data_IF_148840504583
#
_entry.id   IF_148840504583
#
_cell.length_a   1.000
_cell.length_b   1.000
_cell.length_c   1.000
_cell.angle_alpha   90.00
_cell.angle_beta   90.00
_cell.angle_gamma   90.00
#
_symmetry.space_group_name_H-M   'P 1'
#
loop_
_entity.id
_entity.type
_entity.pdbx_description
1 polymer ?
#
# COMPACT_ATOMS: atom_id res chain seq x y z
N UNK A 1 8.28 22.49 17.56
CA UNK A 1 7.50 22.33 19.03
C UNK A 1 5.77 22.10 18.03
N UNK A 2 5.14 21.57 19.29
CA UNK A 2 4.20 21.47 19.07
C UNK A 2 2.55 22.17 19.54
N UNK A 3 2.77 23.32 18.48
CA UNK A 3 1.38 24.14 18.61
C UNK A 3 0.03 23.27 17.99
N UNK A 4 0.26 22.52 17.55
CA UNK A 4 -0.53 21.73 16.89
C UNK A 4 -1.21 20.61 17.96
N UNK A 5 -0.23 20.15 18.80
CA UNK A 5 -0.93 19.11 19.84
C UNK A 5 -1.46 20.37 21.13
N UNK A 6 -1.30 21.47 21.24
CA UNK A 6 -2.07 22.36 22.26
C UNK A 6 -3.17 23.22 21.82
N UNK A 7 -3.75 23.20 20.38
CA UNK A 7 -4.94 23.34 19.79
C UNK A 7 -5.70 22.14 19.82
N UNK A 8 -5.14 20.86 19.77
CA UNK A 8 -5.90 19.78 19.99
C UNK A 8 -6.50 19.55 21.14
N UNK A 9 -5.50 19.56 22.61
CA UNK A 9 -5.67 20.02 24.06
C UNK A 9 -6.89 21.22 23.69
N UNK A 10 -6.81 22.45 23.42
CA UNK A 10 -7.61 23.41 23.79
C UNK A 10 -8.96 22.65 22.97
N UNK A 11 -9.29 21.88 22.37
CA UNK A 11 -10.52 21.66 21.62
C UNK A 11 -11.07 20.69 22.53
N UNK A 12 -10.05 19.90 23.72
CA UNK A 12 -11.15 19.36 24.84
C UNK A 12 -11.20 20.46 26.14
N UNK A 13 -12.74 20.71 26.18
CA UNK A 13 -12.72 21.59 26.88
C UNK A 13 -13.79 20.92 27.74
N UNK A 14 -14.34 21.64 29.30
CA UNK A 14 -15.04 21.46 30.60
C UNK A 14 -16.15 21.14 29.48
N UNK A 15 -16.86 21.68 28.72
CA UNK A 15 -18.02 21.42 28.15
C UNK A 15 -18.21 19.78 27.00
N UNK A 16 -16.87 19.44 27.09
CA UNK A 16 -16.46 18.25 26.04
C UNK A 16 -16.82 17.10 26.94
N UNK A 17 -17.69 16.08 26.16
CA UNK A 17 -17.81 14.86 26.88
C UNK A 17 -16.51 14.16 25.58
N UNK A 18 -15.42 13.49 26.57
CA UNK A 18 -14.57 12.58 25.52
C UNK A 18 -15.09 10.70 25.80
N UNK A 19 -15.24 10.35 24.61
CA UNK A 19 -15.55 8.93 24.35
C UNK A 19 -14.26 7.86 23.58
N UNK A 20 -13.82 7.38 24.58
CA UNK A 20 -12.94 6.41 23.81
C UNK A 20 -13.81 5.27 23.67
N UNK A 21 -13.18 4.64 22.17
CA UNK A 21 -14.11 3.07 22.19
C UNK A 21 -12.75 1.86 21.27
N UNK A 22 -13.41 0.92 21.82
CA UNK A 22 -12.55 -0.52 21.54
C UNK A 22 -12.91 -1.10 20.32
N UNK A 23 -12.81 -1.10 18.97
CA UNK A 23 -13.66 -1.59 17.63
C UNK A 23 -13.17 -2.85 17.78
N UNK A 24 -14.27 -4.18 17.96
CA UNK A 24 -14.68 -5.12 17.57
C UNK A 24 -14.91 -5.59 16.36
N UNK A 25 -15.12 -6.41 15.49
CA UNK A 25 -15.76 -7.17 14.79
C UNK A 25 -17.32 -7.30 15.22
N UNK A 26 -17.93 -7.52 15.80
CA UNK A 26 -19.08 -7.56 16.30
C UNK A 26 -19.64 -6.70 16.86
N UNK A 27 -18.55 -6.66 18.11
CA UNK A 27 -19.59 -5.67 19.54
C UNK A 27 -17.87 -4.29 19.71
N UNK A 28 -18.17 -3.48 19.82
CA UNK A 28 -17.54 -2.26 20.26
C UNK A 28 -17.64 -2.05 21.93
N UNK A 29 -16.71 -1.58 22.61
CA UNK A 29 -16.99 -1.19 23.49
C UNK A 29 -16.47 0.47 23.94
N UNK A 30 -17.24 0.82 24.65
CA UNK A 30 -16.89 2.58 25.02
C UNK A 30 -17.31 2.95 26.11
N UNK A 31 -16.28 3.95 26.38
CA UNK A 31 -16.29 4.59 28.03
C UNK A 31 -16.23 5.60 27.86
N UNK A 32 -17.13 6.59 28.40
CA UNK A 32 -17.00 8.39 28.22
C UNK A 32 -16.54 9.32 29.84
N UNK A 33 -15.76 9.98 29.41
CA UNK A 33 -15.02 10.53 30.46
C UNK A 33 -14.77 12.51 30.55
N UNK A 34 -14.75 12.91 31.34
CA UNK A 34 -14.54 14.32 30.99
C UNK A 34 -13.59 14.91 30.74
N UNK A 35 -13.19 16.17 30.55
CA UNK A 35 -11.99 16.63 30.09
C UNK A 35 -10.78 16.41 30.99
N UNK A 36 -10.78 16.16 32.22
CA UNK A 36 -10.21 15.85 33.26
C UNK A 36 -9.62 14.14 33.45
N UNK A 37 -10.36 13.35 32.67
CA UNK A 37 -10.21 11.81 32.62
C UNK A 37 -11.29 11.28 33.50
N UNK A 38 -12.06 11.96 33.98
CA UNK A 38 -12.61 11.36 35.19
C UNK A 38 -13.90 10.60 34.02
N UNK A 39 -14.20 9.06 34.81
CA UNK A 39 -14.93 8.39 34.03
C UNK A 39 -16.21 8.90 34.50
N UNK A 40 -17.50 8.90 33.18
CA UNK A 40 -18.53 9.65 33.47
C UNK A 40 -19.16 8.65 33.21
N UNK A 41 -20.24 7.48 34.17
CA UNK A 41 -21.28 6.77 33.97
C UNK A 41 -20.50 5.03 33.67
N UNK A 42 -21.04 4.07 33.10
CA UNK A 42 -20.75 2.60 33.47
C UNK A 42 -19.89 2.26 31.78
N UNK A 43 -19.62 1.44 31.64
CA UNK A 43 -18.80 1.12 29.86
C UNK A 43 -20.38 0.34 29.04
N UNK A 44 -20.31 0.92 28.26
CA UNK A 44 -21.11 0.53 27.08
C UNK A 44 -20.82 -0.19 25.97
N UNK A 45 -21.85 -1.16 25.68
CA UNK A 45 -21.72 -2.03 24.95
C UNK A 45 -22.79 -2.26 23.92
N UNK A 46 -22.01 -1.89 22.47
CA UNK A 46 -23.32 -1.96 21.23
C UNK A 46 -22.80 -2.66 20.47
N UNK A 47 -23.48 -3.16 19.02
CA UNK A 47 -23.39 -3.96 18.00
C UNK A 47 -22.57 -3.79 16.99
N UNK A 48 -22.18 -4.07 15.92
CA UNK A 48 -22.03 -3.48 14.36
C UNK A 48 -22.74 -3.31 13.86
N UNK A 49 -24.51 -2.60 14.55
CA UNK A 49 -25.44 -2.29 13.55
C UNK A 49 -26.18 -1.04 13.56
N UNK A 50 -26.83 -1.01 12.39
CA UNK A 50 -27.95 0.51 12.98
C UNK A 50 -28.27 0.72 14.60
N UNK A 51 -29.34 -0.59 14.87
CA UNK A 51 -29.67 -0.20 16.08
C UNK A 51 -28.88 0.05 17.31
N UNK A 52 -27.55 -0.65 16.88
CA UNK A 52 -26.42 -0.83 18.23
C UNK A 52 -25.96 1.42 18.24
N UNK A 53 -25.74 1.37 16.81
CA UNK A 53 -25.45 3.21 16.45
C UNK A 53 -26.16 3.92 16.82
N UNK A 54 -27.37 3.62 16.69
CA UNK A 54 -28.34 4.51 17.33
C UNK A 54 -28.91 4.54 18.77
N UNK A 55 -28.78 3.64 19.70
CA UNK A 55 -28.20 3.16 20.95
C UNK A 55 -26.88 3.92 21.75
N UNK A 56 -25.75 4.02 20.80
CA UNK A 56 -24.56 4.24 21.15
C UNK A 56 -25.06 5.94 20.91
N UNK A 57 -25.35 6.72 20.25
CA UNK A 57 -26.12 8.16 19.97
C UNK A 57 -26.62 8.46 21.34
N UNK A 58 -27.66 7.58 21.34
CA UNK A 58 -28.46 7.47 22.66
C UNK A 58 -27.79 7.63 23.92
N UNK A 59 -26.92 6.95 24.05
CA UNK A 59 -26.17 7.01 25.22
C UNK A 59 -25.29 7.69 25.57
N UNK A 60 -24.59 8.39 24.55
CA UNK A 60 -23.61 9.96 24.60
C UNK A 60 -24.44 10.92 24.95
N UNK A 61 -26.27 10.72 24.35
CA UNK A 61 -27.27 12.16 24.40
C UNK A 61 -27.36 12.30 26.00
N UNK A 62 -27.50 10.83 26.65
CA UNK A 62 -28.25 10.74 27.75
C UNK A 62 -26.57 11.34 29.00
N UNK A 63 -26.18 11.28 28.51
CA UNK A 63 -24.23 11.63 29.43
C UNK A 63 -24.12 13.04 29.23
N UNK A 64 -24.06 13.95 27.74
CA UNK A 64 -24.48 15.10 27.86
C UNK A 64 -25.53 15.44 28.60
N UNK A 65 -26.67 15.44 28.40
CA UNK A 65 -27.60 15.83 29.12
C UNK A 65 -27.30 15.99 31.42
N UNK A 66 -26.90 14.43 31.72
CA UNK A 66 -26.41 14.15 32.54
C UNK A 66 -25.42 15.41 33.08
N UNK A 67 -24.22 15.10 32.49
CA UNK A 67 -22.61 16.20 32.56
C UNK A 67 -23.17 17.60 31.96
N UNK A 68 -24.14 17.73 31.76
CA UNK A 68 -24.22 19.71 30.86
C UNK A 68 -23.25 19.50 30.13
N UNK A 69 -22.43 18.39 28.99
CA UNK A 69 -21.78 18.46 27.94
C UNK A 69 -22.29 18.70 26.71
N UNK A 70 -21.93 20.08 26.03
CA UNK A 70 -22.57 20.45 25.12
C UNK A 70 -21.82 19.68 23.44
N UNK A 71 -20.09 19.34 23.81
CA UNK A 71 -19.37 19.06 22.90
C UNK A 71 -19.11 17.48 23.04
N UNK A 72 -19.12 16.98 21.82
CA UNK A 72 -18.23 15.18 21.81
C UNK A 72 -17.29 14.99 21.04
N UNK A 73 -16.52 14.34 21.47
CA UNK A 73 -15.36 13.54 20.84
C UNK A 73 -14.91 12.23 20.75
N UNK A 74 -15.34 11.50 20.16
CA UNK A 74 -15.08 9.95 19.85
C UNK A 74 -13.74 9.41 19.45
N UNK A 75 -12.56 9.25 20.27
CA UNK A 75 -12.05 8.33 19.69
C UNK A 75 -11.45 7.01 19.79
N UNK A 76 -10.83 6.63 18.83
CA UNK A 76 -11.00 5.22 18.34
C UNK A 76 -9.46 4.75 18.03
N UNK A 77 -8.94 3.14 18.67
CA UNK A 77 -7.65 2.81 17.63
C UNK A 77 -7.71 2.49 16.37
N UNK A 78 -7.53 2.38 15.22
CA UNK A 78 -8.17 2.41 13.92
C UNK A 78 -7.59 0.68 13.77
N UNK A 79 -8.18 -0.40 14.18
CA UNK A 79 -7.95 -1.70 13.89
C UNK A 79 -8.57 -2.24 12.36
N UNK A 80 -8.20 -2.64 11.36
CA UNK A 80 -8.14 -2.89 10.19
C UNK A 80 -9.78 -2.14 9.90
N UNK A 81 -10.66 -2.76 9.18
CA UNK A 81 -11.97 -2.24 8.55
C UNK A 81 -12.81 -1.94 9.33
N UNK A 82 -13.17 -2.33 10.35
CA UNK A 82 -14.11 -2.41 11.68
C UNK A 82 -15.03 -1.39 12.14
N UNK A 83 -13.91 0.02 11.70
CA UNK A 83 -14.25 0.89 12.20
C UNK A 83 -15.14 1.81 11.19
N UNK A 84 -15.43 1.37 9.82
CA UNK A 84 -15.83 2.02 8.45
C UNK A 84 -17.17 2.91 8.43
N UNK A 85 -18.01 1.74 9.16
CA UNK A 85 -19.23 1.58 8.99
C UNK A 85 -19.53 2.57 10.72
N UNK A 86 -18.70 2.41 11.27
CA UNK A 86 -19.22 3.78 12.78
C UNK A 86 -18.90 4.63 12.47
N UNK A 87 -17.38 5.09 11.39
CA UNK A 87 -16.67 6.28 11.35
C UNK A 87 -17.70 7.03 10.37
N UNK A 88 -18.61 6.28 8.86
CA UNK A 88 -19.18 6.86 7.99
C UNK A 88 -20.71 7.85 9.26
N UNK A 89 -21.30 6.67 10.09
CA UNK A 89 -22.04 6.99 10.48
C UNK A 89 -22.00 8.25 11.50
N UNK A 90 -20.97 8.49 12.72
CA UNK A 90 -20.85 9.64 13.11
C UNK A 90 -20.42 10.78 12.20
N UNK A 91 -19.96 10.40 11.24
CA UNK A 91 -19.85 11.86 10.33
C UNK A 91 -20.94 12.47 9.51
N UNK A 92 -22.39 10.96 9.62
CA UNK A 92 -23.44 11.59 8.94
C UNK A 92 -24.50 12.45 10.10
N UNK A 93 -23.68 11.95 11.35
CA UNK A 93 -24.27 12.69 12.71
C UNK A 93 -23.74 13.99 13.24
N UNK A 94 -23.04 14.13 12.65
CA UNK A 94 -21.91 15.63 12.37
C UNK A 94 -21.13 15.30 14.18
N UNK A 95 -20.90 14.26 14.73
CA UNK A 95 -19.77 13.67 15.36
C UNK A 95 -18.54 13.73 15.53
N UNK A 96 -17.23 14.67 16.15
CA UNK A 96 -15.98 14.38 15.68
C UNK A 96 -15.51 13.26 16.19
N UNK A 97 -14.90 12.40 15.50
CA UNK A 97 -14.39 11.32 15.45
C UNK A 97 -12.80 11.58 15.28
N UNK A 98 -11.66 10.87 15.92
CA UNK A 98 -10.46 11.08 15.99
C UNK A 98 -9.73 9.51 16.27
N UNK A 99 -8.73 9.26 15.41
CA UNK A 99 -7.79 8.40 15.66
C UNK A 99 -6.55 8.51 16.63
N UNK A 100 -6.67 7.54 17.34
CA UNK A 100 -5.31 7.68 18.30
C UNK A 100 -3.99 6.26 17.73
N UNK A 101 -2.73 6.90 17.78
CA UNK A 101 -2.01 5.78 16.95
C UNK A 101 -1.80 4.31 18.14
N UNK A 102 -1.84 3.52 17.38
CA UNK A 102 -1.74 2.04 18.33
C UNK A 102 -0.80 1.59 18.78
N UNK A 103 0.30 2.51 18.81
CA UNK A 103 1.33 2.45 19.15
C UNK A 103 1.96 3.55 20.09
N UNK A 104 0.71 4.21 20.45
CA UNK A 104 0.78 5.41 21.60
C UNK A 104 0.02 4.35 22.63
N UNK A 105 -1.34 3.83 21.75
CA UNK A 105 -2.29 3.03 23.23
C UNK A 105 -1.09 1.94 23.69
N UNK A 106 -0.44 0.71 22.81
CA UNK A 106 0.40 -0.17 23.07
C UNK A 106 1.40 0.60 24.51
N UNK A 107 2.10 1.65 24.69
CA UNK A 107 2.96 2.03 25.36
C UNK A 107 2.38 2.92 26.70
N UNK A 108 1.08 3.65 26.48
CA UNK A 108 0.06 4.32 27.62
C UNK A 108 -0.15 3.06 28.41
N UNK A 109 -0.91 2.11 27.86
CA UNK A 109 -1.34 0.78 28.76
C UNK A 109 -0.38 0.39 29.49
N UNK A 110 1.11 -0.42 29.66
CA UNK A 110 1.88 -0.43 29.94
C UNK A 110 2.23 0.40 31.14
N UNK A 111 2.04 1.70 31.25
CA UNK A 111 1.95 2.63 31.95
C UNK A 111 1.36 2.94 33.08
N UNK A 112 -0.04 2.79 32.78
CA UNK A 112 -0.87 2.64 34.00
C UNK A 112 -1.37 1.92 34.61
N UNK A 113 -0.93 0.74 34.59
CA UNK A 113 -0.79 -1.04 35.44
C UNK A 113 0.05 -1.54 35.72
N UNK A 114 0.97 -1.43 34.59
CA UNK A 114 2.79 -2.51 35.00
C UNK A 114 1.84 -3.82 34.60
N UNK A 115 0.80 -4.08 33.71
CA UNK A 115 0.35 -5.34 33.80
C UNK A 115 0.21 -5.40 32.43
N UNK A 116 0.78 -6.57 31.69
CA UNK A 116 0.25 -7.18 30.39
C UNK A 116 -0.53 -7.84 29.88
N UNK A 117 -2.09 -7.89 30.94
CA UNK A 117 -3.09 -8.31 30.82
C UNK A 117 -4.06 -7.63 30.20
N UNK A 118 -4.56 -8.32 28.61
CA UNK A 118 -5.06 -7.76 27.44
C UNK A 118 -6.43 -7.88 27.89
N UNK A 119 -7.15 -6.63 28.26
CA UNK A 119 -8.76 -6.86 28.31
C UNK A 119 -9.40 -5.59 27.52
N UNK A 120 -10.24 -5.50 26.57
CA UNK A 120 -10.87 -4.67 25.93
C UNK A 120 -12.26 -4.25 26.54
N UNK A 121 -12.09 -3.73 27.63
CA UNK A 121 -12.90 -2.95 28.41
C UNK A 121 -11.78 -1.61 29.06
N UNK A 122 -10.02 -2.16 28.92
CA UNK A 122 -9.29 -0.95 29.47
C UNK A 122 -8.88 -0.39 28.14
N UNK A 123 -9.62 -0.42 27.22
CA UNK A 123 -8.79 -0.09 26.00
C UNK A 123 -9.23 1.64 25.62
N UNK A 124 -11.07 1.29 26.03
CA UNK A 124 -11.51 2.47 25.76
C UNK A 124 -11.05 3.70 26.74
N UNK A 125 -10.33 3.25 28.13
CA UNK A 125 -9.87 4.48 29.02
C UNK A 125 -8.70 4.94 28.52
N UNK A 126 -7.61 4.27 27.55
CA UNK A 126 -6.77 4.60 27.27
C UNK A 126 -6.52 5.41 25.85
N UNK A 127 -7.39 5.11 25.47
CA UNK A 127 -8.10 5.78 24.12
C UNK A 127 -8.54 7.42 24.40
N UNK A 128 -9.71 7.36 25.14
CA UNK A 128 -9.96 8.61 25.78
C UNK A 128 -8.79 9.39 26.66
N UNK A 129 -7.94 9.00 27.14
CA UNK A 129 -6.49 9.81 27.62
C UNK A 129 -5.64 10.12 26.83
N UNK A 130 -5.60 9.36 25.73
CA UNK A 130 -4.53 10.23 24.40
C UNK A 130 -5.38 11.27 23.78
N UNK A 131 -6.70 11.16 23.69
CA UNK A 131 -7.41 12.29 23.07
C UNK A 131 -7.38 13.60 23.75
N UNK A 132 -8.18 13.37 25.02
CA UNK A 132 -7.12 14.66 26.02
C UNK A 132 -6.21 14.93 26.09
N UNK A 133 -5.19 14.20 26.08
CA UNK A 133 -3.96 14.62 25.46
C UNK A 133 -3.38 15.48 24.55
N UNK A 134 -4.24 15.57 23.85
CA UNK A 134 -3.99 16.31 22.19
C UNK A 134 -3.44 15.21 21.23
N UNK A 135 -3.11 14.16 21.60
CA UNK A 135 -2.51 12.59 20.58
C UNK A 135 -3.60 11.91 20.03
N UNK A 136 -4.03 12.88 18.89
CA UNK A 136 -4.84 12.09 17.80
C UNK A 136 -4.62 12.53 16.84
N UNK A 137 -5.54 12.15 15.46
CA UNK A 137 -5.50 12.47 14.30
C UNK A 137 -7.22 12.17 13.45
N UNK A 138 -7.17 13.17 12.97
CA UNK A 138 -8.72 13.20 12.04
C UNK A 138 -8.48 12.02 10.95
N UNK A 139 -9.36 11.15 10.74
CA UNK A 139 -9.56 10.31 10.29
C UNK A 139 -9.69 10.83 8.76
N UNK A 140 -8.76 10.06 7.50
CA UNK A 140 -9.36 10.66 6.52
C UNK A 140 -9.63 9.24 5.78
N UNK A 141 -11.09 9.57 4.89
CA UNK A 141 -11.43 8.44 4.48
C UNK A 141 -11.62 9.36 2.77
N UNK A 142 -11.18 8.80 1.82
CA UNK A 142 -11.00 9.26 0.58
C UNK A 142 -12.40 9.38 -0.14
N UNK A 143 -12.65 10.03 -0.50
CA UNK A 143 -14.19 10.22 -1.82
C UNK A 143 -14.10 10.17 -3.08
N UNK A 144 -14.85 10.35 -3.36
CA UNK A 144 -14.91 9.96 -5.01
C UNK A 144 -13.96 9.14 -6.09
N UNK A 145 -13.50 9.56 -6.82
CA UNK A 145 -12.42 9.18 -7.38
C UNK A 145 -10.97 8.42 -6.55
N UNK A 146 -11.09 9.02 -5.63
CA UNK A 146 -9.49 8.89 -4.77
C UNK A 146 -10.03 7.46 -3.65
N UNK A 147 -11.66 7.56 -3.61
CA UNK A 147 -12.00 5.93 -3.10
C UNK A 147 -11.76 4.75 -4.56
N UNK A 148 -12.42 4.97 -5.24
CA UNK A 148 -12.34 4.24 -6.64
C UNK A 148 -10.81 4.14 -6.37
N UNK A 149 -10.05 4.50 -6.94
CA UNK A 149 -8.74 4.30 -7.09
C UNK A 149 -8.07 3.66 -5.89
N UNK A 150 -8.87 3.98 -4.90
CA UNK A 150 -7.94 3.20 -3.49
C UNK A 150 -8.50 1.58 -3.55
N UNK A 151 -9.33 1.37 -4.02
CA UNK A 151 -10.23 -0.04 -4.08
C UNK A 151 -9.51 -0.76 -5.45
N UNK A 152 -9.35 -0.02 -6.12
CA UNK A 152 -8.52 -0.61 -7.41
C UNK A 152 -7.31 -0.88 -7.28
N UNK A 153 -6.16 -0.10 -6.75
CA UNK A 153 -4.94 -0.13 -6.71
C UNK A 153 -4.58 -1.51 -5.45
N UNK A 154 -5.61 -1.33 -4.00
CA UNK A 154 -5.68 -2.58 -3.70
C UNK A 154 -5.94 -3.79 -4.30
N UNK A 155 -7.21 -3.80 -5.30
CA UNK A 155 -7.40 -5.16 -5.80
C UNK A 155 -6.40 -5.69 -6.74
N UNK A 156 -5.68 -5.05 -7.80
CA UNK A 156 -4.73 -5.18 -8.61
C UNK A 156 -3.71 -5.67 -7.46
N UNK A 157 -3.35 -4.96 -6.56
CA UNK A 157 -2.08 -5.38 -6.18
C UNK A 157 -2.34 -7.13 -5.27
N UNK A 158 -3.83 -7.54 -4.74
CA UNK A 158 -4.54 -9.00 -4.52
C UNK A 158 -3.93 -9.70 -5.95
N UNK A 159 -4.38 -9.21 -6.34
CA UNK A 159 -4.31 -9.85 -7.79
C UNK A 159 -2.94 -10.91 -8.87
N UNK A 160 -1.55 -9.58 -8.52
CA UNK A 160 -0.23 -9.63 -8.83
C UNK A 160 -0.17 -10.73 -7.37
N UNK A 161 -0.02 -10.64 -6.34
CA UNK A 161 0.17 -11.95 -5.22
C UNK A 161 -0.32 -13.13 -5.62
N UNK A 162 -1.78 -13.39 -6.09
CA UNK A 162 -2.45 -14.63 -5.99
C UNK A 162 -1.78 -15.16 -7.36
N UNK A 163 -1.36 -14.32 -8.52
CA UNK A 163 -0.12 -14.36 -9.87
C UNK A 163 1.01 -14.97 -9.50
N UNK A 164 1.08 -14.17 -8.46
CA UNK A 164 2.56 -14.65 -8.09
C UNK A 164 2.43 -16.37 -7.30
N UNK A 165 1.80 -16.61 -6.86
CA UNK A 165 1.31 -17.89 -5.94
C UNK A 165 1.21 -19.22 -7.39
N UNK A 166 0.43 -18.55 -8.07
CA UNK A 166 0.13 -19.46 -9.49
C UNK A 166 0.93 -19.77 -10.26
N UNK A 167 2.48 -18.52 -10.47
CA UNK A 167 3.39 -18.85 -11.28
C UNK A 167 4.84 -19.61 -10.03
N UNK A 168 4.14 -19.85 -8.74
CA UNK A 168 5.13 -20.74 -7.95
C UNK A 168 4.73 -22.00 -8.19
N UNK A 169 3.59 -22.12 -8.02
CA UNK A 169 2.97 -23.74 -8.63
C UNK A 169 3.67 -24.02 -9.89
N UNK A 170 3.72 -22.97 -11.24
CA UNK A 170 4.41 -23.55 -12.33
C UNK A 170 5.43 -24.16 -11.81
N UNK A 171 6.08 -23.03 -11.20
CA UNK A 171 7.70 -23.68 -11.54
C UNK A 171 8.26 -24.83 -10.43
N UNK A 172 6.78 -25.12 -9.40
CA UNK A 172 6.96 -26.18 -8.88
C UNK A 172 6.80 -27.24 -9.51
N UNK A 173 5.53 -27.50 -10.23
CA UNK A 173 5.14 -28.41 -11.56
C UNK A 173 6.19 -28.38 -12.36
N UNK A 174 6.91 -27.95 -12.78
CA UNK A 174 8.15 -27.99 -13.68
C UNK A 174 9.42 -28.78 -12.80
N UNK A 175 9.68 -28.27 -11.72
CA UNK A 175 10.86 -28.69 -10.81
C UNK A 175 10.45 -30.32 -11.14
N UNK A 176 9.21 -31.02 -10.67
CA UNK A 176 8.63 -32.27 -10.29
C UNK A 176 8.74 -33.18 -11.88
N UNK A 177 7.69 -32.79 -12.87
CA UNK A 177 7.40 -33.26 -13.71
C UNK A 177 8.10 -32.88 -15.39
N UNK A 178 9.14 -31.74 -15.61
CA UNK A 178 9.76 -31.43 -16.39
C UNK A 178 10.63 -30.49 -16.19
N UNK A 179 11.59 -30.67 -15.21
CA UNK A 179 12.36 -29.83 -15.19
C UNK A 179 12.93 -29.02 -15.96
N UNK A 180 13.49 -29.55 -17.23
CA UNK A 180 14.54 -28.88 -18.38
C UNK A 180 13.64 -28.30 -18.82
N UNK A 181 12.12 -28.16 -19.01
CA UNK A 181 11.24 -26.93 -20.07
C UNK A 181 11.99 -25.80 -19.91
N UNK A 182 12.21 -24.87 -18.81
CA UNK A 182 12.97 -23.98 -18.56
C UNK A 182 13.77 -23.57 -19.54
N UNK A 183 15.43 -24.44 -19.74
CA UNK A 183 15.96 -24.58 -20.08
C UNK A 183 15.62 -23.98 -21.74
N UNK A 184 14.69 -25.11 -22.20
CA UNK A 184 14.01 -24.45 -23.33
C UNK A 184 13.11 -23.15 -23.60
N UNK A 185 12.44 -23.03 -22.95
CA UNK A 185 11.78 -22.10 -22.72
C UNK A 185 12.02 -20.95 -21.18
N UNK A 186 12.95 -19.99 -21.68
CA UNK A 186 13.51 -18.89 -20.55
C UNK A 186 12.25 -18.29 -19.82
N UNK A 187 11.55 -18.20 -20.05
CA UNK A 187 9.68 -17.64 -19.90
C UNK A 187 8.97 -18.80 -20.34
N UNK A 188 8.25 -19.71 -19.62
CA UNK A 188 7.30 -20.16 -20.08
C UNK A 188 6.36 -19.23 -20.04
N UNK A 189 5.48 -18.24 -19.50
CA UNK A 189 4.90 -16.94 -19.49
C UNK A 189 4.54 -17.27 -21.41
N UNK A 190 5.75 -17.36 -22.07
CA UNK A 190 5.52 -16.91 -23.68
C UNK A 190 4.44 -17.17 -24.40
N UNK A 191 3.85 -16.41 -25.07
CA UNK A 191 2.49 -16.88 -25.79
C UNK A 191 2.94 -18.85 -26.57
N UNK A 192 3.85 -18.93 -27.03
CA UNK A 192 4.38 -20.41 -27.83
C UNK A 192 4.28 -20.83 -26.61
N UNK A 193 4.85 -20.74 -25.06
CA UNK A 193 4.81 -21.98 -24.28
C UNK A 193 3.17 -22.30 -24.20
N UNK A 194 2.77 -21.24 -23.71
CA UNK A 194 1.19 -21.20 -23.10
C UNK A 194 0.51 -22.27 -23.82
N UNK A 195 0.35 -21.72 -25.32
CA UNK A 195 -0.08 -22.21 -26.13
C UNK A 195 0.05 -23.96 -26.54
N UNK A 196 1.61 -24.56 -26.07
CA UNK A 196 2.15 -25.40 -26.35
C UNK A 196 1.47 -26.30 -25.20
N UNK A 197 1.28 -25.88 -23.53
CA UNK A 197 0.81 -26.76 -22.23
C UNK A 197 -0.40 -26.66 -22.37
N UNK A 198 -1.05 -26.23 -23.08
CA UNK A 198 -2.38 -26.31 -23.12
C UNK A 198 -2.73 -27.25 -23.72
N UNK A 199 -1.75 -28.12 -24.81
CA UNK A 199 -2.06 -29.21 -25.45
C UNK A 199 -1.06 -30.39 -25.09
N UNK A 200 -0.14 -30.58 -24.66
CA UNK A 200 1.01 -30.84 -24.02
C UNK A 200 1.76 -30.46 -23.52
N UNK A 201 1.82 -30.86 -22.05
CA UNK A 201 2.74 -30.47 -21.29
C UNK A 201 3.44 -31.53 -20.62
N UNK A 202 3.60 -32.97 -20.51
CA UNK A 202 4.84 -33.82 -20.17
C UNK A 202 6.13 -34.06 -21.17
N UNK A 203 7.09 -34.63 -20.77
CA UNK A 203 7.99 -34.90 -21.74
C UNK A 203 7.62 -36.20 -22.83
N UNK A 204 6.66 -37.03 -22.32
CA UNK A 204 6.33 -38.12 -23.11
C UNK A 204 5.44 -38.05 -24.58
N UNK A 205 4.70 -36.71 -23.90
CA UNK A 205 3.23 -36.25 -24.90
C UNK A 205 3.63 -35.32 -25.99
N UNK A 206 5.18 -34.53 -25.64
CA UNK A 206 5.99 -33.77 -26.32
C UNK A 206 6.75 -34.67 -27.22
N UNK A 207 7.26 -35.92 -26.90
CA UNK A 207 8.16 -36.37 -27.97
C UNK A 207 6.65 -37.03 -28.80
N UNK A 208 6.06 -37.87 -28.02
CA UNK A 208 4.69 -38.62 -29.19
C UNK A 208 4.00 -37.86 -30.28
N UNK A 209 3.93 -36.06 -29.51
CA UNK A 209 3.71 -34.80 -30.59
C UNK A 209 4.66 -34.61 -32.21
N UNK A 210 5.92 -34.87 -31.26
CA UNK A 210 7.02 -34.76 -32.83
C UNK A 210 7.20 -33.24 -32.70
N UNK A 211 7.91 -32.61 -33.17
CA UNK A 211 8.75 -31.80 -33.73
C UNK A 211 7.92 -30.83 -34.84
N UNK A 212 7.72 -31.19 -35.38
CA UNK A 212 6.45 -30.92 -36.53
C UNK A 212 5.24 -30.68 -36.47
N UNK A 213 5.00 -31.34 -35.92
CA UNK A 213 3.46 -30.49 -35.12
C UNK A 213 3.86 -29.83 -33.79
N UNK A 214 4.49 -29.76 -33.55
CA UNK A 214 4.67 -28.71 -32.37
C UNK A 214 4.82 -27.42 -33.37
N UNK A 215 5.64 -27.38 -34.28
CA UNK A 215 6.29 -26.07 -35.08
C UNK A 215 4.45 -25.88 -35.60
N UNK A 216 3.89 -26.45 -36.30
CA UNK A 216 2.37 -26.61 -36.96
C UNK A 216 1.45 -25.49 -35.83
N UNK A 217 1.11 -26.28 -34.84
CA UNK A 217 0.39 -25.37 -33.76
C UNK A 217 1.15 -23.89 -33.66
N UNK A 218 2.17 -23.73 -33.68
CA UNK A 218 2.57 -22.31 -33.54
C UNK A 218 2.32 -21.45 -34.70
N UNK A 219 3.07 -22.25 -36.42
CA UNK A 219 1.95 -21.27 -37.10
C UNK A 219 1.01 -20.76 -37.33
N UNK A 220 -0.30 -22.21 -37.17
CA UNK A 220 -1.08 -21.94 -37.07
C UNK A 220 -2.23 -20.76 -36.25
N UNK A 221 -0.82 -20.65 -34.99
CA UNK A 221 -1.35 -19.47 -34.26
C UNK A 221 -0.12 -18.22 -34.71
N UNK A 222 0.11 -18.18 -35.96
CA UNK A 222 0.70 -16.80 -36.39
C UNK A 222 2.10 -16.66 -35.59
N UNK A 223 2.56 -17.29 -34.85
CA UNK A 223 3.95 -16.94 -34.06
C UNK A 223 4.70 -17.09 -34.90
N UNK A 224 5.69 -16.01 -34.96
CA UNK A 224 6.92 -15.31 -35.10
C UNK A 224 8.58 -16.02 -34.37
N UNK A 225 8.66 -15.56 -33.92
CA UNK A 225 9.44 -15.89 -32.97
C UNK A 225 9.94 -17.63 -32.51
N UNK A 226 8.75 -18.40 -32.80
CA UNK A 226 9.29 -19.78 -32.66
C UNK A 226 9.61 -20.66 -33.97
N UNK A 227 10.22 -21.36 -34.08
CA UNK A 227 9.60 -22.39 -35.23
C UNK A 227 10.78 -23.84 -34.80
N UNK A 228 10.68 -24.40 -36.26
CA UNK A 228 11.23 -25.88 -35.88
C UNK A 228 12.57 -25.99 -35.13
N UNK A 229 13.62 -25.14 -35.09
CA UNK A 229 14.81 -25.57 -34.33
C UNK A 229 14.55 -25.67 -32.56
N UNK A 230 13.47 -24.69 -32.42
CA UNK A 230 12.85 -25.10 -31.16
C UNK A 230 12.14 -25.91 -30.97
N UNK A 231 11.46 -26.51 -31.54
CA UNK A 231 10.48 -27.17 -31.57
C UNK A 231 11.10 -28.55 -31.27
N UNK A 232 12.28 -29.27 -32.35
CA UNK A 232 13.41 -29.94 -32.39
C UNK A 232 14.19 -30.00 -30.95
N UNK A 233 14.69 -29.06 -30.13
CA UNK A 233 15.30 -28.91 -29.26
C UNK A 233 14.11 -29.12 -27.99
N UNK A 234 13.30 -28.49 -28.06
CA UNK A 234 12.28 -29.01 -27.04
C UNK A 234 11.71 -30.84 -26.96
N UNK A 235 11.96 -31.71 -27.83
CA UNK A 235 11.44 -32.67 -28.56
C UNK A 235 12.72 -33.41 -28.07
N UNK A 236 13.94 -33.23 -28.20
CA UNK A 236 15.73 -34.09 -27.75
C UNK A 236 15.41 -33.85 -26.68
N UNK A 237 15.17 -32.36 -25.66
CA UNK A 237 15.11 -32.38 -24.22
C UNK A 237 14.15 -33.11 -23.48
N UNK A 238 13.07 -33.00 -24.20
CA UNK A 238 11.95 -34.29 -23.17
C UNK A 238 12.22 -35.89 -23.90
N UNK A 239 13.27 -36.17 -24.36
CA UNK A 239 13.53 -37.29 -24.77
C UNK A 239 14.45 -38.24 -23.27
N UNK A 240 15.39 -36.85 -22.91
CA UNK A 240 15.97 -36.93 -21.72
C UNK A 240 15.49 -36.47 -20.27
N UNK A 241 14.37 -36.13 -20.29
CA UNK A 241 13.89 -35.52 -19.32
C UNK A 241 14.21 -36.60 -18.08
N UNK A 242 14.48 -36.14 -17.06
CA UNK A 242 14.36 -36.71 -15.85
C UNK A 242 12.80 -36.47 -15.30
N UNK A 243 12.53 -35.85 -15.57
CA UNK A 243 11.23 -35.62 -15.09
C UNK A 243 10.08 -36.82 -14.22
N UNK A 244 9.28 -36.63 -13.39
CA UNK A 244 8.80 -38.04 -12.84
C UNK A 244 7.29 -37.89 -13.13
N UNK A 245 7.63 -39.92 -13.76
CA UNK A 245 6.72 -40.66 -14.42
C UNK A 245 5.55 -40.69 -14.08
N UNK A 246 5.09 -41.56 -12.71
CA UNK A 246 4.41 -41.36 -12.39
C UNK A 246 3.43 -40.90 -11.91
N UNK A 247 2.26 -40.74 -12.14
CA UNK A 247 0.81 -39.83 -11.82
C UNK A 247 0.91 -38.79 -12.94
N UNK A 248 1.57 -39.25 -14.30
CA UNK A 248 1.20 -38.26 -15.31
C UNK A 248 0.14 -37.72 -15.78
N UNK A 249 -1.39 -38.42 -15.36
CA UNK A 249 -2.31 -38.19 -15.81
C UNK A 249 -2.93 -37.21 -15.13
N UNK A 250 -2.52 -37.07 -13.37
CA UNK A 250 -2.86 -36.43 -12.68
C UNK A 250 -2.14 -34.65 -12.83
N UNK A 251 -0.76 -34.85 -13.26
CA UNK A 251 -0.03 -33.83 -13.67
C UNK A 251 -0.63 -33.03 -14.88
N UNK A 252 -0.84 -33.84 -15.55
CA UNK A 252 -1.69 -33.02 -16.46
C UNK A 252 -2.86 -32.05 -16.40
N UNK A 253 -3.38 -33.10 -15.61
CA UNK A 253 -4.87 -32.31 -15.23
C UNK A 253 -4.43 -30.88 -14.11
N UNK A 254 -3.95 -31.53 -13.04
CA UNK A 254 -3.32 -29.66 -12.38
C UNK A 254 -2.66 -28.93 -13.32
N UNK A 255 -1.74 -29.34 -14.60
CA UNK A 255 -1.52 -28.07 -15.53
C UNK A 255 -2.32 -27.21 -15.66
N UNK A 256 -3.62 -28.13 -16.51
CA UNK A 256 -4.89 -27.67 -16.93
C UNK A 256 -5.29 -26.87 -15.85
N UNK A 257 -5.54 -27.03 -14.71
CA UNK A 257 -5.97 -26.22 -13.51
C UNK A 257 -5.56 -25.00 -13.40
N UNK A 258 -3.98 -24.98 -13.53
CA UNK A 258 -3.16 -23.68 -13.08
C UNK A 258 -2.78 -22.69 -14.56
N UNK A 259 -2.97 -23.30 -16.05
CA UNK A 259 -3.62 -22.58 -16.98
C UNK A 259 -4.89 -21.78 -17.13
N UNK A 260 -5.56 -22.64 -16.74
CA UNK A 260 -7.19 -21.86 -16.42
C UNK A 260 -6.77 -20.85 -15.09
N UNK A 261 -6.32 -20.85 -14.25
CA UNK A 261 -6.43 -20.30 -12.93
C UNK A 261 -5.49 -18.91 -13.38
N UNK A 262 -4.53 -18.97 -14.29
CA UNK A 262 -3.34 -18.10 -14.54
C UNK A 262 -4.08 -16.97 -15.62
N UNK A 263 -4.55 -17.41 -17.04
CA UNK A 263 -5.42 -16.81 -17.81
C UNK A 263 -6.74 -16.19 -17.45
N UNK A 264 -7.67 -16.48 -16.28
CA UNK A 264 -8.76 -15.93 -15.92
C UNK A 264 -8.33 -15.02 -14.82
N UNK A 265 -7.08 -15.15 -13.78
CA UNK A 265 -6.44 -14.21 -12.92
C UNK A 265 -5.62 -12.83 -14.12
N UNK A 266 -5.15 -13.59 -15.26
CA UNK A 266 -4.71 -12.40 -16.06
C UNK A 266 -5.93 -11.45 -16.80
N UNK A 267 -7.04 -12.05 -16.93
CA UNK A 267 -7.95 -11.31 -18.17
C UNK A 267 -8.66 -10.17 -16.82
N UNK A 268 -8.87 -10.75 -15.41
CA UNK A 268 -9.31 -10.41 -14.12
C UNK A 268 -7.95 -8.83 -14.12
N UNK A 269 -6.47 -8.94 -14.26
CA UNK A 269 -5.60 -7.98 -14.08
C UNK A 269 -5.88 -6.66 -14.99
N UNK A 270 -6.11 -6.99 -16.03
CA UNK A 270 -6.22 -6.72 -17.36
C UNK A 270 -7.47 -5.65 -17.31
N UNK A 271 -8.54 -5.96 -16.89
CA UNK A 271 -9.78 -5.22 -16.89
C UNK A 271 -9.50 -4.09 -15.31
N UNK A 272 -8.62 -4.98 -14.63
CA UNK A 272 -8.62 -4.06 -13.20
C UNK A 272 -7.28 -2.90 -13.79
N UNK A 273 -6.84 -2.86 -14.40
CA UNK A 273 -5.70 -2.17 -15.22
C UNK A 273 -6.54 -0.89 -15.86
N UNK A 274 -7.24 -1.62 -16.90
CA UNK A 274 -8.14 -0.74 -17.48
C UNK A 274 -8.93 0.61 -16.95
N UNK A 275 -9.33 -0.11 -15.78
CA UNK A 275 -10.34 0.75 -15.05
C UNK A 275 -9.64 1.50 -14.01
N UNK A 276 -8.48 0.97 -13.56
CA UNK A 276 -7.43 2.25 -12.93
C UNK A 276 -7.05 3.44 -13.95
N UNK A 277 -6.92 2.79 -15.31
CA UNK A 277 -6.67 3.88 -16.32
C UNK A 277 -7.90 5.09 -16.48
N UNK A 278 -8.70 4.25 -16.58
CA UNK A 278 -9.99 5.23 -16.50
C UNK A 278 -10.70 6.28 -15.49
N UNK A 279 -10.11 6.09 -14.03
CA UNK A 279 -10.69 7.15 -13.10
C UNK A 279 -9.06 7.77 -13.45
N UNK A 280 -7.88 7.31 -13.39
CA UNK A 280 -6.64 8.56 -13.58
C UNK A 280 -6.83 9.48 -14.24
N UNK A 281 -7.99 9.32 -15.18
CA UNK A 281 -8.30 10.19 -15.98
C UNK A 281 -9.09 11.01 -15.77
N UNK A 282 -9.96 11.01 -14.89
CA UNK A 282 -10.59 11.68 -14.39
C UNK A 282 -10.29 12.93 -13.60
N UNK A 283 -8.04 12.98 -13.24
CA UNK A 283 -7.93 13.58 -12.49
C UNK A 283 -6.94 14.40 -13.49
N UNK A 284 -7.72 15.59 -13.61
CA UNK A 284 -6.66 16.73 -15.25
C UNK A 284 -5.13 16.47 -14.62
N UNK A 285 -5.05 16.49 -13.62
CA UNK A 285 -3.00 16.69 -13.47
C UNK A 285 -2.69 15.23 -13.48
N UNK A 286 -3.22 14.09 -13.39
CA UNK A 286 -2.42 12.89 -13.43
C UNK A 286 -1.87 12.65 -14.71
N UNK A 287 -2.59 13.63 -16.32
CA UNK A 287 -1.80 13.35 -17.37
C UNK A 287 -0.20 14.03 -17.31
N UNK A 288 -0.21 15.38 -16.48
CA UNK A 288 1.29 16.07 -15.97
C UNK A 288 2.12 15.21 -15.35
N UNK A 289 1.73 13.87 -14.75
CA UNK A 289 2.34 13.26 -13.66
C UNK A 289 3.10 12.28 -14.66
N UNK A 290 2.12 11.79 -15.73
CA UNK A 290 2.44 10.93 -16.46
C UNK A 290 3.28 10.93 -17.87
N UNK A 291 3.54 12.34 -18.12
CA UNK A 291 4.41 12.73 -18.91
C UNK A 291 5.92 13.03 -18.41
N UNK A 292 6.12 12.90 -16.98
CA UNK A 292 7.70 12.62 -16.68
C UNK A 292 7.83 11.60 -16.93
N UNK A 293 9.21 11.64 -17.88
CA UNK A 293 9.59 10.03 -18.75
C UNK A 293 10.25 9.49 -17.46
N UNK A 294 9.53 7.83 -17.87
CA UNK A 294 9.95 7.20 -16.43
C UNK A 294 8.82 6.84 -15.21
N UNK A 295 7.88 7.61 -15.56
CA UNK A 295 6.81 7.44 -15.09
C UNK A 295 5.60 6.75 -15.50
N UNK A 296 4.79 5.82 -15.03
CA UNK A 296 3.96 4.91 -15.77
C UNK A 296 2.33 5.42 -14.85
N UNK A 297 1.33 4.73 -15.00
CA UNK A 297 0.31 4.72 -14.73
C UNK A 297 -0.15 3.92 -13.27
N UNK A 298 0.75 2.77 -13.19
CA UNK A 298 0.35 2.09 -11.84
C UNK A 298 1.18 3.19 -10.56
N UNK A 299 2.58 3.97 -10.92
CA UNK A 299 2.88 5.03 -9.85
C UNK A 299 2.29 6.42 -9.84
N UNK A 300 1.24 6.59 -10.77
CA UNK A 300 0.47 7.75 -10.61
C UNK A 300 -0.76 7.40 -9.99
N UNK A 301 -1.50 6.39 -10.11
CA UNK A 301 -2.52 5.80 -9.34
C UNK A 301 -2.03 5.13 -7.99
N UNK A 302 -0.94 4.76 -7.86
CA UNK A 302 -0.62 4.15 -6.55
C UNK A 302 -0.33 5.35 -5.61
N UNK A 303 0.30 6.58 -6.03
CA UNK A 303 0.28 7.49 -5.29
C UNK A 303 -1.18 8.42 -4.95
N UNK A 304 -1.91 8.62 -5.55
CA UNK A 304 -3.11 9.25 -5.63
C UNK A 304 -4.34 8.51 -4.95
N UNK A 305 -4.06 6.68 -4.72
CA UNK A 305 -4.74 6.01 -4.15
C UNK A 305 -4.50 5.86 -2.88
N UNK A 306 -3.49 6.10 -2.19
CA UNK A 306 -2.67 6.64 -1.05
C UNK A 306 -2.54 7.86 -0.29
N UNK A 307 -2.50 8.46 -0.92
CA UNK A 307 -2.35 10.24 -0.99
C UNK A 307 -4.14 10.61 -0.87
N UNK A 308 -4.34 10.43 -1.63
CA UNK A 308 -5.94 10.60 -1.94
C UNK A 308 -5.62 12.90 -2.52
N UNK A 309 -6.78 13.42 -2.16
CA UNK A 309 -6.52 15.14 -2.45
C UNK A 309 -5.24 15.25 -1.64
N UNK A 310 -4.84 16.16 -2.37
CA UNK A 310 -3.12 16.87 -2.12
C UNK A 310 -3.18 17.92 -0.94
N UNK A 311 -4.98 18.71 -1.58
CA UNK A 311 -4.81 19.75 -1.31
C UNK A 311 -4.94 19.79 0.54
N UNK A 312 -5.53 19.05 1.09
CA UNK A 312 -5.70 18.26 2.49
C UNK A 312 -3.77 18.94 3.26
N UNK A 313 -3.30 18.60 2.41
CA UNK A 313 -1.71 18.90 2.87
C UNK A 313 -0.81 20.48 2.73
N UNK A 314 -0.73 21.13 3.51
CA UNK A 314 -0.28 22.52 3.88
C UNK A 314 1.27 22.31 3.05
N UNK A 315 2.36 21.35 3.65
CA UNK A 315 3.33 21.18 2.46
C UNK A 315 3.83 19.28 1.73
N UNK A 316 4.68 19.18 0.83
CA UNK A 316 5.27 18.16 0.83
C UNK A 316 5.51 17.57 1.71
N UNK A 317 6.33 17.68 2.91
CA UNK A 317 7.12 17.30 4.30
C UNK A 317 6.23 16.73 4.41
N UNK A 318 4.76 16.69 4.77
CA UNK A 318 3.43 15.97 5.30
C UNK A 318 3.51 14.74 4.79
N UNK A 319 3.33 14.25 3.27
CA UNK A 319 3.17 13.71 2.85
C UNK A 319 4.46 12.26 2.77
N UNK A 320 5.50 13.30 2.78
CA UNK A 320 7.02 12.58 3.12
C UNK A 320 6.74 11.59 4.81
N UNK A 321 6.49 12.35 5.70
CA UNK A 321 6.23 12.23 6.80
C UNK A 321 4.64 10.76 6.90
N UNK A 322 3.80 11.10 6.31
CA UNK A 322 3.16 9.84 5.64
C UNK A 322 3.58 8.66 4.71
N UNK A 323 4.28 8.75 4.26
CA UNK A 323 4.83 7.86 3.92
C UNK A 323 6.29 6.85 4.62
N UNK A 324 6.44 7.52 5.41
CA UNK A 324 7.54 7.63 6.90
C UNK A 324 8.71 7.47 6.16
N UNK A 325 8.97 8.31 5.48
CA UNK A 325 10.51 8.23 4.78
C UNK A 325 10.89 9.72 5.88
N UNK A 326 10.81 10.50 6.44
CA UNK A 326 11.21 11.68 7.11
C UNK A 326 12.49 10.76 8.20
N UNK A 327 13.41 11.58 8.19
CA UNK A 327 14.99 11.18 8.66
C UNK A 327 14.25 11.16 10.60
N UNK A 328 15.11 9.81 10.84
CA UNK A 328 15.04 9.63 12.35
C UNK A 328 16.84 10.18 12.35
N UNK A 329 16.80 10.54 13.64
CA UNK A 329 18.10 10.87 13.98
C UNK A 329 18.41 9.91 15.16
N UNK A 330 19.25 9.14 15.42
CA UNK A 330 20.01 8.33 16.45
C UNK A 330 21.02 8.83 17.30
N UNK A 331 20.91 10.48 18.14
CA UNK A 331 22.20 10.85 18.38
C UNK A 331 21.91 11.12 20.01
N UNK A 332 22.35 10.76 21.28
CA UNK A 332 22.46 11.18 22.14
C UNK A 332 24.05 12.00 22.95
N UNK A 333 24.02 13.31 23.62
CA UNK A 333 25.40 13.70 23.57
C UNK A 333 26.78 13.42 22.60
N UNK A 334 27.26 12.35 22.82
CA UNK A 334 28.77 12.45 22.14
C UNK A 334 28.23 11.11 21.07
N UNK A 335 27.21 10.73 21.42
CA UNK A 335 27.05 9.38 20.45
C UNK A 335 26.30 9.87 19.06
N UNK A 336 26.66 9.90 17.94
CA UNK A 336 26.28 10.47 16.58
C UNK A 336 26.24 8.78 15.71
N UNK A 337 24.90 8.11 16.07
CA UNK A 337 24.31 7.17 15.82
C UNK A 337 24.07 7.29 14.15
N UNK A 338 23.81 6.14 13.60
CA UNK A 338 23.19 6.32 12.15
C UNK A 338 21.65 6.75 11.81
N UNK A 339 21.57 7.84 10.66
CA UNK A 339 20.45 8.54 10.39
C UNK A 339 19.91 7.49 9.90
N UNK A 340 18.95 7.27 9.86
CA UNK A 340 17.38 6.67 9.12
C UNK A 340 16.15 6.71 8.62
N UNK A 341 15.51 6.54 7.81
CA UNK A 341 14.28 6.87 7.44
C UNK A 341 13.43 6.30 8.50
N UNK A 342 12.42 7.15 8.98
CA UNK A 342 11.54 6.66 10.32
C UNK A 342 10.73 5.16 10.03
N UNK A 343 10.39 4.87 9.30
CA UNK A 343 9.69 3.82 8.13
C UNK A 343 7.76 4.11 8.95
N UNK A 344 7.78 4.55 9.77
CA UNK A 344 6.34 5.20 10.68
C UNK A 344 5.88 5.93 9.59
N UNK A 345 4.28 4.96 8.85
CA UNK A 345 3.76 5.31 8.06
C UNK A 345 3.55 4.55 7.10
N UNK A 346 2.60 4.87 5.90
CA UNK A 346 1.73 3.95 5.19
C UNK A 346 3.39 3.37 4.09
N UNK A 347 2.90 2.23 4.14
CA UNK A 347 4.54 0.82 3.76
C UNK A 347 4.25 1.12 2.19
N UNK A 348 2.76 1.15 1.51
CA UNK A 348 2.43 0.79 0.49
C UNK A 348 2.79 2.26 -0.07
N UNK A 349 2.69 3.43 -0.04
CA UNK A 349 3.18 4.71 -0.72
C UNK A 349 4.55 4.54 -0.33
N UNK A 350 5.16 4.07 0.40
CA UNK A 350 6.85 4.51 0.42
C UNK A 350 7.16 3.30 -0.79
N UNK A 351 6.64 1.57 -0.63
CA UNK A 351 6.90 1.08 -2.07
C UNK A 351 6.66 1.77 -3.34
N UNK A 352 5.51 2.18 -3.59
CA UNK A 352 4.98 2.96 -4.90
C UNK A 352 6.29 4.04 -4.88
N UNK A 353 6.32 4.50 -4.43
CA UNK A 353 7.82 5.97 -4.78
C UNK A 353 9.18 5.44 -4.67
N UNK A 354 9.25 4.14 -3.87
CA UNK A 354 10.79 3.78 -3.79
C UNK A 354 11.08 2.79 -5.47
N UNK A 355 10.19 2.36 -5.90
CA UNK A 355 9.76 0.98 -7.05
C UNK A 355 9.63 2.06 -7.75
N UNK A 356 9.20 3.34 -7.85
CA UNK A 356 9.39 4.23 -9.33
C UNK A 356 10.09 5.09 -8.72
N UNK A 357 11.49 5.86 -8.14
CA UNK A 357 12.15 6.44 -8.20
C UNK A 357 13.47 5.19 -9.27
N UNK A 358 13.06 3.96 -9.27
CA UNK A 358 14.12 2.82 -10.03
C UNK A 358 14.03 3.31 -11.69
N UNK A 359 12.94 3.05 -12.09
CA UNK A 359 13.10 3.29 -13.73
C UNK A 359 12.76 5.36 -13.98
N UNK A 360 13.15 5.87 -13.00
CA UNK A 360 12.78 7.32 -13.07
C UNK A 360 14.20 7.28 -13.27
N UNK A 361 15.30 6.84 -12.50
CA UNK A 361 16.67 7.03 -12.31
C UNK A 361 17.34 6.88 -13.88
N UNK A 362 16.77 5.32 -14.19
CA UNK A 362 17.19 4.86 -15.70
C UNK A 362 16.65 5.28 -16.81
N UNK A 363 15.95 6.36 -16.44
CA UNK A 363 14.96 6.68 -17.89
C UNK A 363 15.14 8.20 -18.32
N UNK A 364 15.18 9.05 -17.31
CA UNK A 364 14.92 10.13 -17.22
C UNK A 364 16.04 11.32 -16.35
N UNK A 365 17.05 12.02 -17.62
CA UNK A 365 18.27 12.73 -17.33
C UNK A 365 18.40 13.24 -16.17
N UNK A 366 17.51 13.97 -16.20
CA UNK A 366 17.43 15.36 -14.58
C UNK A 366 17.98 13.99 -13.35
N UNK A 367 16.77 13.23 -13.21
CA UNK A 367 16.94 12.36 -11.89
C UNK A 367 17.83 11.09 -12.03
N UNK A 368 18.39 10.98 -13.02
CA UNK A 368 19.99 9.83 -13.21
C UNK A 368 21.30 10.92 -13.02
N UNK A 369 21.32 12.65 -13.40
CA UNK A 369 22.05 13.36 -12.89
C UNK A 369 22.11 13.33 -11.43
N UNK A 370 20.66 13.45 -10.75
CA UNK A 370 20.90 13.74 -9.17
C UNK A 370 20.83 12.75 -8.59
N UNK A 371 20.99 11.34 -8.82
CA UNK A 371 21.67 10.15 -8.73
C UNK A 371 22.96 10.31 -8.43
N UNK A 372 23.69 10.50 -9.45
CA UNK A 372 24.87 10.40 -9.75
C UNK A 372 25.54 11.46 -8.50
N UNK A 373 24.66 12.67 -8.71
CA UNK A 373 25.28 14.20 -8.11
C UNK A 373 26.00 13.80 -6.14
N UNK A 374 24.29 12.83 -5.76
CA UNK A 374 24.19 12.11 -4.66
C UNK A 374 25.22 11.13 -4.25
N UNK A 375 25.44 10.73 -4.64
CA UNK A 375 26.36 9.24 -4.60
C UNK A 375 27.87 9.27 -5.09
N UNK A 376 27.95 10.76 -5.56
CA UNK A 376 29.33 11.26 -5.97
C UNK A 376 30.00 12.17 -5.43
N UNK A 377 29.03 13.18 -4.65
CA UNK A 377 29.43 14.65 -3.89
C UNK A 377 30.58 14.42 -2.99
N UNK A 378 31.73 15.22 -2.55
CA UNK A 378 32.53 15.74 -1.94
C UNK A 378 31.81 15.43 0.08
N UNK A 379 31.37 16.00 -0.18
CA UNK A 379 30.62 16.05 1.43
C UNK A 379 29.51 14.98 1.26
N UNK A 380 29.64 13.85 2.21
CA UNK A 380 28.62 13.65 2.95
C UNK A 380 27.89 12.26 1.96
N UNK A 381 28.37 11.46 0.82
CA UNK A 381 27.80 11.10 -0.29
C UNK A 381 27.03 10.09 0.00
N UNK A 382 25.76 9.95 -0.33
CA UNK A 382 24.97 8.74 -0.57
C UNK A 382 25.42 7.62 -0.95
N UNK A 383 24.42 6.19 -0.35
CA UNK A 383 24.64 4.91 -0.58
C UNK A 383 23.88 4.87 -2.00
N UNK A 384 23.74 4.57 -2.70
CA UNK A 384 22.93 3.87 -3.71
C UNK A 384 21.64 3.93 -3.04
N UNK A 385 21.57 3.04 -2.50
CA UNK A 385 19.61 2.52 -1.87
C UNK A 385 19.77 4.17 -1.11
N UNK A 386 20.07 4.96 -0.64
CA UNK A 386 20.05 6.47 -0.02
C UNK A 386 19.57 7.06 -0.30
N UNK A 387 20.31 7.15 -1.89
CA UNK A 387 19.60 8.54 -3.06
C UNK A 387 18.64 7.56 -3.73
N UNK A 388 18.24 6.43 -3.71
CA UNK A 388 17.16 6.45 -4.08
C UNK A 388 15.54 6.96 -3.66
N UNK A 389 15.81 6.73 -2.22
CA UNK A 389 14.90 7.32 -0.87
C UNK A 389 14.89 8.78 -0.88
N UNK A 390 16.40 9.68 -1.35
CA UNK A 390 16.34 10.69 -1.95
C UNK A 390 15.43 11.38 -2.60
N UNK A 391 15.60 10.54 -3.92
CA UNK A 391 14.93 10.72 -5.19
C UNK A 391 13.42 10.65 -4.85
N UNK A 392 13.02 9.53 -4.30
CA UNK A 392 11.36 9.09 -3.64
C UNK A 392 10.88 10.70 -2.81
N UNK A 393 11.48 11.22 -2.25
CA UNK A 393 11.28 12.54 -1.35
C UNK A 393 11.62 13.37 -2.49
N UNK A 394 12.40 13.40 -3.68
CA UNK A 394 12.15 14.98 -4.82
C UNK A 394 10.80 14.06 -5.33
N UNK A 395 10.30 13.11 -5.67
CA UNK A 395 9.15 12.76 -7.10
C UNK A 395 8.00 13.49 -5.73
N UNK A 396 7.77 13.19 -4.78
CA UNK A 396 6.71 13.48 -3.99
C UNK A 396 6.49 15.25 -3.82
N UNK A 397 7.64 15.91 -4.14
CA UNK A 397 7.37 17.57 -3.84
C UNK A 397 7.14 17.70 -5.39
N UNK A 398 7.69 16.89 -6.56
CA UNK A 398 7.45 17.45 -7.87
C UNK A 398 5.64 17.06 -7.84
N UNK A 399 5.25 15.68 -7.68
CA UNK A 399 4.23 15.49 -7.87
C UNK A 399 3.29 16.29 -6.71
N UNK A 400 3.32 16.64 -5.96
CA UNK A 400 2.71 18.22 -4.75
C UNK A 400 2.67 19.23 -5.61
N UNK A 401 3.78 19.55 -6.47
CA UNK A 401 3.58 20.85 -7.12
C UNK A 401 2.62 20.74 -8.21
N UNK A 402 2.75 19.51 -9.06
CA UNK A 402 1.84 19.04 -9.97
C UNK A 402 0.28 19.34 -9.76
N UNK A 403 0.19 18.71 -8.75
CA UNK A 403 -1.39 18.61 -8.05
C UNK A 403 -1.90 19.50 -6.97
N UNK A 404 -0.80 20.00 -6.30
CA UNK A 404 -1.64 21.43 -5.42
C UNK A 404 -1.72 22.63 -6.11
N UNK A 405 -0.80 22.92 -7.34
CA UNK A 405 -0.72 23.97 -7.65
C UNK A 405 -0.74 24.35 -9.48
N UNK A 406 -1.12 22.97 -9.89
CA UNK A 406 -1.17 22.96 -11.24
C UNK A 406 -0.19 23.23 -12.18
N UNK A 407 0.98 23.27 -11.88
CA UNK A 407 2.37 23.33 -12.62
C UNK A 407 2.80 22.36 -13.15
N UNK A 408 3.28 22.25 -14.48
CA UNK A 408 4.02 21.54 -15.24
C UNK A 408 5.48 20.61 -14.79
N UNK A 409 6.04 19.51 -15.14
CA UNK A 409 6.99 19.25 -14.52
C UNK A 409 8.06 20.15 -14.88
N UNK A 410 8.88 20.81 -14.54
CA UNK A 410 10.22 21.76 -14.73
C UNK A 410 11.86 21.14 -14.39
N UNK A 411 12.06 20.67 -15.61
CA UNK A 411 13.44 19.82 -15.52
C UNK A 411 14.69 20.53 -14.84
N UNK A 412 14.68 22.07 -15.29
CA UNK A 412 15.77 22.92 -14.88
C UNK A 412 15.77 23.49 -13.36
N UNK A 413 14.03 23.02 -13.08
CA UNK A 413 14.02 23.54 -11.09
C UNK A 413 14.52 22.07 -10.68
N UNK A 414 14.25 21.11 -11.43
CA UNK A 414 14.82 19.76 -10.34
C UNK A 414 16.30 19.74 -10.40
N UNK A 415 16.91 20.10 -11.45
CA UNK A 415 18.45 19.89 -11.16
C UNK A 415 19.07 21.10 -10.97
N UNK A 416 18.29 22.33 -10.30
CA UNK A 416 18.91 23.53 -9.68
C UNK A 416 19.39 22.99 -8.34
N UNK A 417 19.00 22.13 -7.54
CA UNK A 417 19.74 21.84 -6.04
C UNK A 417 20.89 21.03 -6.42
N UNK A 418 21.55 20.85 -7.39
CA UNK A 418 22.73 20.36 -7.82
C UNK A 418 24.22 21.75 -7.98
N UNK A 419 23.13 22.56 -8.62
CA UNK A 419 23.84 23.93 -8.76
C UNK A 419 24.03 24.84 -7.40
N UNK A 420 23.25 24.46 -6.70
CA UNK A 420 23.50 25.23 -5.20
C UNK A 420 24.76 25.37 -4.34
N UNK A 421 25.71 26.37 -4.75
CA UNK A 421 26.31 26.72 -3.68
C UNK A 421 25.84 26.34 -2.30
N UNK A 422 26.78 25.81 -1.21
CA UNK A 422 26.29 25.78 0.10
C UNK A 422 26.86 27.23 0.50
N UNK A 423 25.37 27.51 0.76
CA UNK A 423 25.49 28.58 1.95
C UNK A 423 26.25 28.41 3.08
N UNK A 424 27.64 29.43 3.33
CA UNK A 424 27.72 28.79 4.06
C UNK A 424 27.04 29.57 5.46
N UNK A 425 27.14 28.98 6.60
CA UNK A 425 26.27 28.95 7.54
C UNK A 425 27.32 29.85 8.95
#
# INVERSE_FOLDING_TARGET
>A
MNYKQNEKINQVKESTLVVGIDIGSTKQYARAFDWRGIELGKVFTFSNSREGFEAFKAWMQHLQDKYRKSDVIVGIEPTGHYWFDLGAYLEDEGILLVMVNPYAVKQTKELDDNSQSKNDRKDPKVIAKLVTEGRYSAPYTPDGVYADLRIMVANRKRLIREMTQIKNRFARWFAIYFPEYTDVFGDYEAQSSMLLLKKVCTPEAIVELGAEKINQIWRDAKLRAVGMKRATTLCETAKRSIGLKKGSSAARYEMKLLLEDYEYKKAQLDAVMEEIEKLCRKIPESEQMLAIKGIGVITVAGFLAEVGDVRRFESPRQIQKLAGLSLRENSSGKHKGQTTISKRGRSNLRAVLFNAAIPLIAKNPEFKSLHEYYTTRANNPLKKKQSVIAISCKLIRVFYAILAKGVTYDAQKLISDIHRQPQVA
#
